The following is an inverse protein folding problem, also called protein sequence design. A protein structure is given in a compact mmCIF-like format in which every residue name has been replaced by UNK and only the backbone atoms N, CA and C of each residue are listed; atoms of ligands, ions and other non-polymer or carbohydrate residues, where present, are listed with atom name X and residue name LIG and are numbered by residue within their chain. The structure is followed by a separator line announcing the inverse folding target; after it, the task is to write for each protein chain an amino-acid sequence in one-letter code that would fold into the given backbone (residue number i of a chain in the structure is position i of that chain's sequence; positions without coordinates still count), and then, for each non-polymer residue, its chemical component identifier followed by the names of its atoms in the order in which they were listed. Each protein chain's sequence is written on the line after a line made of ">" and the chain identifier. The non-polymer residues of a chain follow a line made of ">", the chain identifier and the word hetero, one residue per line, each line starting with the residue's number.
data_IF_064084506925
#
_entry.id   IF_064084506925
#
_cell.length_a   1.000
_cell.length_b   1.000
_cell.length_c   1.000
_cell.angle_alpha   90.00
_cell.angle_beta   90.00
_cell.angle_gamma   90.00
#
_symmetry.space_group_name_H-M   'P 1'
#
loop_
_entity.id
_entity.type
_entity.pdbx_description
1 polymer ?
#
# COMPACT_ATOMS: atom_id res chain seq x y z
N UNK A 1 -28.10 -0.68 13.03
CA UNK A 1 -27.30 0.11 12.66
C UNK A 1 -26.05 -0.62 11.83
N UNK A 2 -25.44 -0.49 10.60
CA UNK A 2 -24.76 -1.21 10.29
C UNK A 2 -23.21 -0.39 10.58
N UNK A 3 -22.62 -1.34 10.91
CA UNK A 3 -21.42 -0.42 11.40
C UNK A 3 -20.04 -0.57 10.31
N UNK A 4 -19.86 0.51 9.68
CA UNK A 4 -18.75 0.29 8.63
C UNK A 4 -17.65 0.29 9.40
N UNK A 5 -17.17 -0.86 8.56
CA UNK A 5 -15.94 -1.54 9.23
C UNK A 5 -15.00 -0.40 8.17
N UNK A 6 -13.65 0.61 8.89
CA UNK A 6 -12.66 0.74 8.03
C UNK A 6 -12.16 -0.01 7.15
N UNK A 7 -11.57 0.13 6.43
CA UNK A 7 -11.04 -0.60 5.29
C UNK A 7 -9.46 -0.08 5.02
N UNK A 8 -8.61 -0.59 5.03
CA UNK A 8 -7.08 0.16 5.18
C UNK A 8 -6.39 -0.96 4.51
N UNK A 9 -5.11 -0.31 3.58
CA UNK A 9 -4.31 -0.98 3.20
C UNK A 9 -3.11 -0.56 3.93
N UNK A 10 -1.97 -1.57 3.85
CA UNK A 10 -0.70 -1.40 5.23
C UNK A 10 0.52 -1.40 3.78
N UNK A 11 1.18 0.11 3.70
CA UNK A 11 2.20 0.05 2.91
C UNK A 11 3.35 -1.04 3.35
N UNK A 12 4.25 -1.23 2.47
CA UNK A 12 5.53 -2.20 2.54
C UNK A 12 6.19 -1.93 3.96
N UNK A 13 6.42 -0.42 3.58
CA UNK A 13 7.00 -0.11 5.03
C UNK A 13 6.08 -0.41 6.38
N UNK A 14 4.98 -0.85 6.36
CA UNK A 14 4.10 -1.34 8.12
C UNK A 14 5.06 -2.29 8.08
N UNK A 15 4.53 -3.34 6.82
CA UNK A 15 5.48 -4.98 6.20
C UNK A 15 6.42 -5.18 7.09
N UNK A 16 7.40 -4.75 7.14
CA UNK A 16 8.86 -5.09 6.94
C UNK A 16 9.32 -5.16 8.04
N UNK A 17 9.09 -4.41 8.96
CA UNK A 17 9.29 -4.44 10.60
C UNK A 17 8.63 -5.65 11.34
N UNK A 18 7.43 -5.98 10.61
CA UNK A 18 6.31 -6.78 11.13
C UNK A 18 6.92 -8.19 11.02
N UNK A 19 7.64 -8.51 9.80
CA UNK A 19 7.73 -9.72 9.00
C UNK A 19 9.62 -9.98 9.69
N UNK A 20 10.26 -8.93 9.55
CA UNK A 20 11.64 -9.27 10.15
C UNK A 20 11.85 -9.10 11.58
N UNK A 21 10.52 -8.30 12.88
CA UNK A 21 11.23 -8.37 13.89
C UNK A 21 10.04 -8.81 14.89
N UNK A 22 8.80 -8.92 13.99
CA UNK A 22 7.43 -9.01 14.57
C UNK A 22 6.88 -7.79 14.97
N UNK A 23 7.29 -6.69 14.75
CA UNK A 23 6.74 -5.33 15.52
C UNK A 23 5.61 -4.85 14.49
N UNK A 24 4.34 -4.91 15.46
CA UNK A 24 2.91 -4.45 14.71
C UNK A 24 2.79 -2.84 15.00
N UNK A 25 2.73 -2.60 14.02
CA UNK A 25 2.25 -1.14 13.84
C UNK A 25 0.91 -0.66 14.39
N UNK A 26 0.59 0.37 15.30
CA UNK A 26 -0.46 0.63 16.22
C UNK A 26 -1.69 0.64 16.02
N UNK A 27 -1.69 1.31 14.23
CA UNK A 27 -2.70 0.79 13.23
C UNK A 27 -3.32 -0.29 13.38
N UNK A 28 -2.44 -1.45 13.49
CA UNK A 28 -2.88 -2.74 13.49
C UNK A 28 -3.94 -3.21 14.47
N UNK A 29 -4.16 -2.73 15.98
CA UNK A 29 -4.33 -2.94 16.99
C UNK A 29 -5.32 -2.04 17.62
N UNK A 30 -5.87 -0.95 16.18
CA UNK A 30 -6.92 -0.02 16.31
C UNK A 30 -8.56 -0.70 17.22
N UNK A 31 -9.16 -0.18 17.83
CA UNK A 31 -10.19 -0.78 18.74
C UNK A 31 -11.42 -1.26 17.82
N UNK A 32 -11.81 -0.45 16.29
CA UNK A 32 -12.72 -1.08 14.97
C UNK A 32 -12.28 -2.22 14.69
N UNK A 33 -11.33 -2.48 14.99
CA UNK A 33 -10.96 -3.83 14.06
C UNK A 33 -10.79 -3.73 12.55
N UNK A 34 -10.50 -2.75 12.08
CA UNK A 34 -10.24 -2.49 10.43
C UNK A 34 -10.26 -3.48 9.50
N UNK A 35 -10.37 -3.35 8.95
CA UNK A 35 -10.85 -4.68 7.01
C UNK A 35 -9.71 -4.32 6.10
N UNK A 36 -8.63 -5.07 6.73
CA UNK A 36 -7.80 -5.59 5.95
C UNK A 36 -7.53 -5.68 4.42
N UNK A 37 -7.17 -5.08 3.23
CA UNK A 37 -6.59 -5.13 2.18
C UNK A 37 -5.60 -5.43 1.51
N UNK A 38 -5.08 -6.17 0.79
CA UNK A 38 -3.45 -6.20 0.32
C UNK A 38 -3.51 -5.87 -1.00
N UNK A 39 -2.72 -5.19 -1.31
CA UNK A 39 -2.35 -4.59 -2.50
C UNK A 39 -1.13 -5.81 -3.38
N UNK A 40 -1.72 -5.72 -4.34
CA UNK A 40 -0.77 -6.77 -5.11
C UNK A 40 0.29 -6.01 -5.68
N UNK A 41 0.68 -4.90 -5.80
CA UNK A 41 1.93 -4.14 -5.65
C UNK A 41 2.79 -4.24 -4.53
N UNK A 42 2.08 -4.63 -3.12
CA UNK A 42 2.66 -4.52 -1.96
C UNK A 42 2.93 -5.69 -1.36
N UNK A 43 2.45 -6.77 -2.19
CA UNK A 43 2.58 -8.28 -1.83
C UNK A 43 4.00 -8.30 -3.00
N UNK A 44 4.04 -7.96 -4.05
CA UNK A 44 5.27 -7.79 -4.96
C UNK A 44 6.67 -7.33 -4.58
N UNK A 45 6.47 -6.41 -3.77
CA UNK A 45 7.20 -5.44 -3.14
C UNK A 45 8.39 -6.70 -2.20
N UNK A 46 7.12 -6.81 -0.94
CA UNK A 46 7.42 -7.75 -0.06
C UNK A 46 8.11 -9.11 -0.45
N UNK A 47 7.77 -9.60 -1.39
CA UNK A 47 8.27 -11.18 -2.00
C UNK A 47 9.60 -10.81 -2.49
N UNK A 48 9.93 -9.41 -3.36
CA UNK A 48 11.24 -9.23 -3.80
C UNK A 48 11.79 -8.83 -2.93
N UNK A 49 12.33 -8.57 -1.38
CA UNK A 49 12.84 -8.61 -0.49
C UNK A 49 12.78 -9.74 -0.07
N UNK A 50 12.07 -10.95 0.33
CA UNK A 50 12.34 -12.06 0.87
C UNK A 50 13.21 -12.83 0.96
N UNK A 51 15.00 -12.90 1.04
CA UNK A 51 15.64 -13.95 1.22
C UNK A 51 15.38 -14.98 1.40
N UNK A 52 14.63 -15.38 2.98
CA UNK A 52 14.82 -16.30 3.57
C UNK A 52 13.62 -17.41 3.21
N UNK A 53 13.78 -18.79 3.92
CA UNK A 53 12.30 -19.47 3.28
C UNK A 53 11.45 -19.36 4.39
N UNK A 54 11.83 -18.70 5.71
CA UNK A 54 10.45 -18.83 6.64
C UNK A 54 10.00 -17.07 6.10
N UNK A 55 10.66 -16.16 6.25
CA UNK A 55 9.56 -14.81 5.28
C UNK A 55 8.88 -15.49 3.93
N UNK A 56 9.41 -16.10 3.20
CA UNK A 56 8.89 -16.27 1.94
C UNK A 56 7.66 -17.18 2.52
N UNK A 57 7.49 -18.59 3.13
CA UNK A 57 6.41 -18.82 3.90
C UNK A 57 5.25 -18.38 4.33
N UNK A 58 5.84 -17.73 5.01
CA UNK A 58 4.77 -16.19 5.96
C UNK A 58 3.68 -15.59 4.49
N UNK A 59 4.66 -14.93 3.84
CA UNK A 59 4.06 -14.31 2.37
C UNK A 59 3.18 -15.10 2.14
N UNK A 60 3.66 -16.96 1.49
CA UNK A 60 2.75 -17.72 0.93
C UNK A 60 1.26 -17.73 1.79
N UNK A 61 1.38 -17.45 2.94
CA UNK A 61 0.18 -17.65 4.14
C UNK A 61 -0.59 -16.16 3.66
N UNK A 62 -0.04 -15.69 3.70
CA UNK A 62 -0.40 -13.57 3.69
C UNK A 62 -1.12 -13.76 2.41
N UNK A 63 -0.48 -14.26 1.28
CA UNK A 63 -1.17 -14.28 -0.38
C UNK A 63 -2.15 -15.05 -0.62
N UNK A 64 -2.25 -16.50 0.41
CA UNK A 64 -3.73 -17.04 0.22
C UNK A 64 -4.77 -16.70 0.94
N UNK A 65 -4.17 -16.48 1.71
CA UNK A 65 -5.18 -15.64 2.74
C UNK A 65 -6.40 -14.29 2.35
N UNK A 66 -5.16 -13.47 2.19
CA UNK A 66 -5.98 -12.60 1.33
C UNK A 66 -6.72 -12.64 -0.22
N UNK A 67 -6.39 -13.35 -0.49
CA UNK A 67 -7.04 -13.99 -2.07
C UNK A 67 -8.52 -14.93 -1.77
N UNK A 68 -8.46 -15.52 -0.36
CA UNK A 68 -9.12 -16.82 -0.55
C UNK A 68 -10.30 -15.82 0.44
N UNK A 69 -10.33 -14.94 1.37
CA UNK A 69 -11.27 -13.67 1.56
C UNK A 69 -11.80 -12.61 0.14
N UNK A 70 -10.98 -12.89 -0.85
CA UNK A 70 -11.59 -11.75 -2.00
C UNK A 70 -10.94 -10.21 -1.53
N UNK A 71 -10.17 -10.37 -0.54
CA UNK A 71 -9.57 -8.77 -0.12
C UNK A 71 -8.01 -8.47 -0.81
N UNK A 72 -7.91 -9.07 -2.17
CA UNK A 72 -6.38 -8.87 -3.12
C UNK A 72 -6.79 -7.50 -3.66
N UNK A 73 -6.04 -6.36 -3.79
CA UNK A 73 -6.21 -5.28 -4.92
C UNK A 73 -5.19 -5.22 -5.92
N UNK A 74 -5.73 -5.51 -7.13
CA UNK A 74 -5.19 -5.15 -8.53
C UNK A 74 -5.38 -4.36 -9.30
N UNK A 75 -4.27 -3.62 -9.69
CA UNK A 75 -4.24 -2.21 -10.53
C UNK A 75 -4.99 -2.72 -12.06
N UNK A 76 -5.78 -2.07 -11.94
CA UNK A 76 -6.47 -2.52 -13.70
C UNK A 76 -5.42 -1.17 -15.01
N UNK A 77 -5.56 -1.48 -16.04
CA UNK A 77 -5.01 -0.89 -16.76
C UNK A 77 -5.03 0.27 -16.96
N UNK A 78 -6.40 0.95 -16.47
CA UNK A 78 -6.30 2.12 -16.12
C UNK A 78 -5.52 2.69 -15.42
N UNK A 79 -5.36 1.82 -13.73
CA UNK A 79 -4.62 3.03 -12.93
C UNK A 79 -3.65 2.87 -13.28
N UNK A 80 -2.85 1.51 -14.19
CA UNK A 80 -1.49 1.95 -14.36
C UNK A 80 -1.00 3.22 -15.47
N UNK A 81 -2.27 3.52 -16.97
CA UNK A 81 -2.14 4.55 -17.13
C UNK A 81 -2.18 5.91 -16.50
N UNK A 82 -3.03 6.31 -15.47
CA UNK A 82 -3.24 7.56 -14.49
C UNK A 82 -2.05 7.70 -14.03
N UNK A 83 -1.66 6.74 -13.42
CA UNK A 83 -0.07 6.76 -12.75
C UNK A 83 1.07 6.93 -13.16
N UNK A 84 1.12 6.75 -14.63
CA UNK A 84 2.47 7.39 -15.61
C UNK A 84 2.07 8.48 -15.63
N UNK A 85 0.71 8.93 -15.53
CA UNK A 85 0.61 10.51 -15.85
C UNK A 85 1.01 11.38 -14.54
N UNK A 86 0.71 10.97 -13.35
CA UNK A 86 0.40 11.26 -11.95
C UNK A 86 2.28 11.29 -11.66
N UNK A 87 2.79 10.49 -12.10
CA UNK A 87 4.35 10.15 -11.91
C UNK A 87 5.17 11.23 -12.56
N UNK A 88 5.08 11.11 -13.79
CA UNK A 88 5.19 12.71 -14.68
C UNK A 88 4.92 13.78 -14.38
N UNK A 89 4.28 14.28 -13.98
CA UNK A 89 3.81 15.18 -12.93
C UNK A 89 4.26 15.69 -11.66
N UNK A 90 4.69 14.77 -10.57
CA UNK A 90 5.36 14.37 -9.43
C UNK A 90 6.99 14.73 -10.10
N UNK A 91 7.60 14.26 -10.81
CA UNK A 91 8.64 14.67 -11.52
C UNK A 91 9.17 15.90 -12.24
N UNK A 92 8.01 16.39 -12.67
CA UNK A 92 8.24 18.08 -12.83
C UNK A 92 8.02 18.99 -12.11
N UNK A 93 6.96 18.63 -10.88
CA UNK A 93 7.10 19.46 -9.95
C UNK A 93 8.39 19.47 -8.75
N UNK A 94 8.75 18.03 -8.78
CA UNK A 94 9.65 17.77 -7.34
C UNK A 94 10.32 17.29 -7.71
N UNK A 95 10.62 17.49 -8.84
CA UNK A 95 12.23 16.53 -9.69
C UNK A 95 12.48 15.13 -8.88
N UNK A 96 12.52 14.10 -9.30
CA UNK A 96 13.65 13.10 -9.01
C UNK A 96 14.40 12.11 -9.51
N UNK A 97 15.31 11.43 -8.67
CA UNK A 97 16.42 10.81 -9.82
C UNK A 97 15.64 9.22 -10.36
N UNK A 98 15.72 8.75 -11.51
CA UNK A 98 15.69 7.75 -12.16
C UNK A 98 15.82 6.73 -11.02
N UNK A 99 16.56 6.42 -10.16
CA UNK A 99 16.47 5.21 -9.16
C UNK A 99 15.69 5.12 -8.50
N UNK A 100 14.52 6.10 -8.55
CA UNK A 100 13.61 6.14 -7.09
C UNK A 100 12.20 6.13 -8.03
N UNK A 101 12.33 5.62 -9.32
CA UNK A 101 11.49 5.79 -10.35
C UNK A 101 10.45 4.63 -10.17
N UNK A 102 10.56 3.82 -10.08
CA UNK A 102 10.17 2.13 -9.50
C UNK A 102 9.39 2.53 -8.41
N UNK A 103 9.66 2.78 -7.34
CA UNK A 103 9.33 2.94 -5.89
C UNK A 103 8.12 3.99 -5.80
N UNK A 104 8.57 5.39 -6.65
CA UNK A 104 7.24 6.46 -6.88
C UNK A 104 6.49 5.82 -7.68
N UNK A 105 6.42 4.72 -9.07
CA UNK A 105 5.17 4.37 -9.89
C UNK A 105 4.38 3.72 -8.72
N UNK A 106 5.18 2.63 -7.88
CA UNK A 106 4.86 1.60 -7.14
C UNK A 106 3.82 2.27 -5.92
N UNK A 107 4.09 3.53 -5.44
CA UNK A 107 3.30 4.34 -4.59
C UNK A 107 1.98 4.94 -4.97
N UNK A 108 2.29 5.12 -6.06
CA UNK A 108 1.60 5.93 -6.42
C UNK A 108 0.00 4.77 -7.09
N UNK A 109 1.14 3.44 -7.71
CA UNK A 109 -0.27 2.66 -7.61
C UNK A 109 -0.97 1.85 -6.62
N UNK A 110 -0.03 1.93 -5.39
CA UNK A 110 -0.82 1.79 -4.18
C UNK A 110 -1.66 2.65 -4.09
N UNK A 111 -1.83 3.94 -4.33
CA UNK A 111 -2.98 4.77 -3.87
C UNK A 111 -3.94 4.76 -4.78
N UNK A 112 -3.57 4.34 -6.08
CA UNK A 112 -5.04 3.95 -6.93
C UNK A 112 -5.98 3.02 -6.31
N UNK A 113 -4.73 2.08 -5.76
CA UNK A 113 -5.43 0.66 -5.24
C UNK A 113 -6.31 0.81 -3.97
N UNK A 114 -6.22 1.82 -3.58
CA UNK A 114 -6.78 2.41 -2.05
C UNK A 114 -8.38 3.19 -2.44
N UNK A 115 -7.72 3.95 -3.43
CA UNK A 115 -8.80 4.90 -4.08
C UNK A 115 -9.93 3.87 -4.16
N UNK A 116 -9.54 2.78 -5.04
CA UNK A 116 -10.63 1.97 -5.79
C UNK A 116 -11.60 0.98 -4.84
N UNK A 117 -11.28 0.91 -3.99
CA UNK A 117 -11.76 0.20 -2.43
C UNK A 117 -12.44 0.76 -1.77
N UNK A 118 -11.96 1.91 -1.55
CA UNK A 118 -12.24 3.36 -0.72
C UNK A 118 -11.54 2.73 0.68
N UNK A 119 -10.32 2.04 0.61
CA UNK A 119 -9.40 2.31 1.74
C UNK A 119 -8.15 3.29 2.50
N UNK A 120 -8.37 3.27 3.23
CA UNK A 120 -7.41 3.94 4.15
C UNK A 120 -5.46 4.03 4.03
N UNK A 121 -5.03 4.54 3.32
CA UNK A 121 -3.30 3.79 3.29
C UNK A 121 -2.59 4.31 4.77
N UNK A 122 -2.09 3.11 5.42
CA UNK A 122 -1.52 3.51 6.36
C UNK A 122 0.18 3.05 5.93
N UNK A 123 0.96 4.12 6.28
CA UNK A 123 2.61 4.01 6.06
C UNK A 123 3.54 5.07 6.70
N UNK A 124 4.49 4.51 6.82
CA UNK A 124 5.61 5.50 7.44
C UNK A 124 6.72 6.48 6.76
N UNK A 125 5.77 6.74 5.63
CA UNK A 125 6.26 7.49 4.34
C UNK A 125 5.13 8.35 3.57
N UNK A 126 4.91 8.88 4.90
CA UNK A 126 3.72 9.87 4.78
C UNK A 126 3.75 11.05 4.52
N UNK A 127 5.58 11.83 3.85
CA UNK A 127 6.03 12.97 3.24
C UNK A 127 5.49 12.32 1.76
N UNK A 128 6.08 11.50 1.38
CA UNK A 128 5.50 10.96 -0.51
C UNK A 128 4.58 10.69 -0.33
N UNK A 129 3.58 9.89 0.15
CA UNK A 129 1.98 9.66 -0.14
C UNK A 129 1.13 11.22 0.44
N UNK A 130 1.77 12.38 0.87
CA UNK A 130 1.26 13.33 0.72
C UNK A 130 1.47 14.38 -0.72
N UNK A 131 2.19 14.25 -1.11
CA UNK A 131 3.01 14.77 -2.37
C UNK A 131 2.49 14.33 -3.35
N UNK A 132 1.62 12.73 -2.83
CA UNK A 132 1.14 12.04 -4.51
C UNK A 132 -0.28 12.46 -3.71
N UNK A 133 -0.83 12.51 -2.92
CA UNK A 133 -2.11 13.35 -2.56
C UNK A 133 -2.83 14.46 -3.46
N UNK A 134 -1.44 15.38 -3.73
CA UNK A 134 -1.79 16.55 -4.46
C UNK A 134 -2.52 16.42 -6.25
N UNK A 135 -2.27 14.89 -6.53
CA UNK A 135 -2.63 14.35 -7.78
C UNK A 135 -4.00 13.14 -7.88
N UNK A 136 -3.72 12.42 -6.19
CA UNK A 136 -4.45 11.52 -6.34
C UNK A 136 -5.49 11.51 -5.40
N UNK A 137 -7.28 11.52 -5.33
CA UNK A 137 -8.04 11.18 -4.00
C UNK A 137 -7.55 10.00 -3.25
N UNK A 138 -7.19 9.94 -2.09
CA UNK A 138 -7.05 8.95 -1.18
C UNK A 138 -6.67 9.37 0.09
N UNK A 139 -7.06 8.43 0.97
CA UNK A 139 -6.93 8.69 2.66
C UNK A 139 -5.62 8.20 2.99
N UNK A 140 -5.29 8.79 3.96
CA UNK A 140 -4.11 8.83 4.76
C UNK A 140 -4.50 8.32 6.46
N UNK A 141 -3.65 7.36 7.11
CA UNK A 141 -4.03 7.21 8.26
C UNK A 141 -2.97 8.47 8.99
N UNK A 142 -3.74 8.88 9.98
CA UNK A 142 -2.81 10.04 11.07
C UNK A 142 -2.94 11.47 9.94
N UNK A 143 -3.48 11.20 8.91
CA UNK A 143 -3.84 13.06 8.52
C UNK A 143 -5.20 13.50 8.79
N UNK A 144 -4.84 14.55 10.13
CA UNK A 144 -6.31 15.01 10.36
C UNK A 144 -6.03 16.11 10.58
#
# INVERSE_FOLDING_TARGET
>A
MAEYLTKVILDTSIYIPFINAGISHPAIELEYKPLFYMSAVVIGELYAGAFDSVSVRLLDRMYETFGNLGRMVVPEASDWQKTGKVVAKLGRKYGFEEKFLLKITNDVLIAFSARRVGAVIVTSNVKDFLRIKEFVDFKIYGEI
#
